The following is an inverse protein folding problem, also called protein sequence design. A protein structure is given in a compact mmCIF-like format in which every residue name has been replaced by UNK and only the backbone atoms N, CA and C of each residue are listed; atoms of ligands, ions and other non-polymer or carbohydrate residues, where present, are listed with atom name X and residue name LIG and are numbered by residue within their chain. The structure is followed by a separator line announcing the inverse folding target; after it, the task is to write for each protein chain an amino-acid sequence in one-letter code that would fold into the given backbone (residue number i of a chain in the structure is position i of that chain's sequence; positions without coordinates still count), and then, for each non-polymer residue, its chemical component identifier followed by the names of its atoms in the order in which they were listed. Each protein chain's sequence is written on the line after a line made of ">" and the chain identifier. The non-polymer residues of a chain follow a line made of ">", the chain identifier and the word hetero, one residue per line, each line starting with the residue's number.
data_IF_775896551744
#
_entry.id   IF_775896551744
#
_cell.length_a   1.000
_cell.length_b   1.000
_cell.length_c   1.000
_cell.angle_alpha   90.00
_cell.angle_beta   90.00
_cell.angle_gamma   90.00
#
_symmetry.space_group_name_H-M   'P 1'
#
loop_
_entity.id
_entity.type
_entity.pdbx_description
1 polymer ?
#
# COMPACT_ATOMS: atom_id res chain seq x y z
N UNK A 1 24.44 24.86 18.19
CA UNK A 1 23.38 25.00 16.69
C UNK A 1 23.34 24.76 15.49
N UNK A 2 23.24 23.32 15.90
CA UNK A 2 23.57 21.90 14.60
C UNK A 2 22.76 22.75 12.95
N UNK A 3 23.89 23.63 12.06
CA UNK A 3 23.18 23.41 11.07
C UNK A 3 22.08 22.18 10.46
N UNK A 4 21.23 21.54 10.89
CA UNK A 4 20.18 20.89 10.21
C UNK A 4 19.91 21.50 8.97
N UNK A 5 20.93 20.89 7.66
CA UNK A 5 20.40 20.86 6.40
C UNK A 5 19.04 20.98 6.04
N UNK A 6 19.12 22.52 5.95
CA UNK A 6 18.57 23.50 4.98
C UNK A 6 18.72 22.62 3.37
N UNK A 7 18.14 21.42 2.59
CA UNK A 7 18.39 21.32 1.69
C UNK A 7 16.96 20.66 1.21
N UNK A 8 16.78 21.53 0.79
CA UNK A 8 14.96 21.23 0.29
C UNK A 8 14.42 20.31 -0.56
N UNK A 9 15.51 19.26 -0.98
CA UNK A 9 15.27 18.16 -0.91
C UNK A 9 16.29 17.03 -0.39
N UNK A 10 16.01 16.74 0.84
CA UNK A 10 17.01 15.52 1.70
C UNK A 10 16.78 13.82 1.04
N UNK A 11 18.03 14.24 -0.07
CA UNK A 11 17.94 12.75 -1.05
C UNK A 11 17.76 11.53 -0.14
N UNK A 12 18.25 11.53 0.76
CA UNK A 12 17.84 10.29 1.58
C UNK A 12 16.51 10.02 2.20
N UNK A 13 15.70 11.13 2.19
CA UNK A 13 13.83 11.37 2.61
C UNK A 13 13.46 10.99 1.19
N UNK A 14 14.42 11.20 0.12
CA UNK A 14 13.45 11.23 -1.26
C UNK A 14 13.32 9.62 -1.98
N UNK A 15 14.73 9.02 -1.20
CA UNK A 15 14.91 7.91 -1.30
C UNK A 15 14.48 6.90 -0.71
N UNK A 16 13.91 7.07 0.57
CA UNK A 16 12.97 6.29 1.69
C UNK A 16 11.64 6.68 0.95
N UNK A 17 11.03 7.84 0.24
CA UNK A 17 9.82 7.89 0.46
C UNK A 17 10.16 6.81 -1.36
N UNK A 18 10.77 6.45 -2.39
CA UNK A 18 10.51 5.98 -3.51
C UNK A 18 10.60 4.41 -2.87
N UNK A 19 11.08 3.97 -2.30
CA UNK A 19 11.50 2.75 -1.62
C UNK A 19 10.08 2.33 -0.86
N UNK A 20 9.66 3.00 0.18
CA UNK A 20 8.59 2.78 0.46
C UNK A 20 7.29 2.91 0.17
N UNK A 21 7.42 3.75 -1.31
CA UNK A 21 6.12 4.19 -2.53
C UNK A 21 5.69 2.98 -3.21
N UNK A 22 6.65 2.39 -3.29
CA UNK A 22 7.06 1.23 -4.44
C UNK A 22 6.55 -0.47 -3.71
N UNK A 23 7.19 -0.06 -2.31
CA UNK A 23 7.17 -1.41 -1.20
C UNK A 23 5.47 -1.62 -1.46
N UNK A 24 4.93 -0.18 -0.82
CA UNK A 24 3.38 -0.48 -1.05
C UNK A 24 2.50 -0.75 -1.92
N UNK A 25 2.87 -0.64 -3.02
CA UNK A 25 2.52 -0.99 -4.45
C UNK A 25 2.99 -2.26 -4.38
N UNK A 26 3.78 -2.97 -4.60
CA UNK A 26 3.77 -4.73 -4.31
C UNK A 26 3.39 -5.18 -3.70
N UNK A 27 3.31 -4.59 -2.18
CA UNK A 27 2.27 -5.32 -1.48
C UNK A 27 0.95 -5.26 -1.67
N UNK A 28 0.44 -4.05 -2.22
CA UNK A 28 -0.52 -3.84 -2.47
C UNK A 28 -1.06 -5.06 -4.03
N UNK A 29 -0.78 -5.59 -4.42
CA UNK A 29 -0.46 -6.13 -5.93
C UNK A 29 0.10 -7.73 -5.08
N UNK A 30 0.51 -8.07 -4.41
CA UNK A 30 0.24 -9.45 -3.88
C UNK A 30 -0.80 -9.93 -3.07
N UNK A 31 -1.29 -8.47 -2.40
CA UNK A 31 -2.39 -9.22 -1.84
C UNK A 31 -3.51 -9.08 -2.46
N UNK A 32 -3.99 -8.64 -3.62
CA UNK A 32 -4.69 -9.07 -4.75
C UNK A 32 -4.39 -10.18 -5.16
N UNK A 33 -3.47 -10.79 -5.62
CA UNK A 33 -3.01 -11.75 -6.39
C UNK A 33 -3.62 -13.01 -5.20
N UNK A 34 -3.12 -13.07 -4.26
CA UNK A 34 -2.97 -13.95 -3.13
C UNK A 34 -4.43 -13.94 -2.35
N UNK A 35 -5.16 -12.45 -2.54
CA UNK A 35 -6.96 -13.08 -2.10
C UNK A 35 -7.59 -13.36 -3.32
N UNK A 36 -7.18 -13.10 -4.43
CA UNK A 36 -8.19 -13.68 -5.45
C UNK A 36 -7.34 -15.50 -5.74
N UNK A 37 -6.66 -15.83 -5.26
CA UNK A 37 -6.00 -17.00 -5.46
C UNK A 37 -6.98 -18.06 -4.11
N UNK A 38 -6.65 -17.13 -2.98
CA UNK A 38 -7.09 -17.78 -1.79
C UNK A 38 -8.50 -18.10 -1.61
N UNK A 39 -9.33 -16.77 -2.19
CA UNK A 39 -10.75 -17.34 -2.55
C UNK A 39 -11.46 -17.76 -3.36
N UNK A 40 -10.58 -18.17 -4.86
CA UNK A 40 -10.97 -18.26 -5.73
C UNK A 40 -12.08 -17.56 -6.07
N UNK A 41 -11.91 -15.78 -6.15
CA UNK A 41 -12.70 -14.93 -6.34
C UNK A 41 -12.83 -14.90 -7.98
N UNK A 42 -13.67 -14.54 -8.68
CA UNK A 42 -14.12 -14.34 -9.66
C UNK A 42 -13.61 -12.68 -9.79
N UNK A 43 -12.55 -11.89 -9.65
CA UNK A 43 -12.26 -10.43 -9.50
C UNK A 43 -13.27 -9.76 -10.51
N UNK A 44 -12.78 -9.92 -11.84
CA UNK A 44 -13.42 -9.72 -12.69
C UNK A 44 -15.29 -9.81 -12.60
N UNK A 45 -15.91 -11.02 -12.29
CA UNK A 45 -17.16 -11.13 -12.31
C UNK A 45 -17.64 -11.00 -11.39
N UNK A 46 -17.69 -10.84 -9.76
CA UNK A 46 -17.88 -9.92 -8.40
C UNK A 46 -17.95 -8.39 -8.73
N UNK A 47 -17.13 -7.77 -9.16
CA UNK A 47 -16.70 -6.19 -8.91
C UNK A 47 -17.76 -5.56 -10.27
N UNK A 48 -17.20 -6.29 -11.33
CA UNK A 48 -18.27 -5.84 -12.37
C UNK A 48 -19.65 -6.40 -13.30
N UNK A 49 -19.75 -7.93 -12.77
CA UNK A 49 -21.04 -8.32 -13.27
C UNK A 49 -22.33 -8.51 -11.89
N UNK A 50 -21.23 -8.84 -11.06
CA UNK A 50 -22.20 -8.49 -9.87
C UNK A 50 -22.59 -7.60 -8.86
N UNK A 51 -21.72 -6.51 -8.83
CA UNK A 51 -21.72 -5.17 -8.11
C UNK A 51 -21.97 -4.97 -6.92
N UNK A 52 -20.48 -6.56 -6.30
CA UNK A 52 -20.38 -7.07 -4.59
C UNK A 52 -19.82 -5.63 -4.43
N UNK A 53 -20.59 -4.31 -3.62
CA UNK A 53 -19.95 -4.16 -2.66
C UNK A 53 -19.11 -4.18 -1.54
N UNK A 54 -18.91 -5.71 -1.52
CA UNK A 54 -18.32 -6.16 -0.17
C UNK A 54 -16.95 -6.47 -0.49
N UNK A 55 -16.93 -6.31 -1.50
CA UNK A 55 -15.38 -6.88 -2.45
C UNK A 55 -14.72 -5.55 -2.70
N UNK A 56 -15.55 -4.46 -2.71
CA UNK A 56 -15.09 -2.99 -3.13
C UNK A 56 -14.28 -2.38 -1.39
N UNK A 57 -15.49 -2.89 -0.50
CA UNK A 57 -14.80 -2.26 0.78
C UNK A 57 -13.85 -3.06 1.29
N UNK A 58 -13.59 -4.55 0.74
CA UNK A 58 -12.26 -5.17 1.53
C UNK A 58 -11.42 -5.14 0.66
N UNK A 59 -11.15 -4.62 -0.85
CA UNK A 59 -10.06 -3.96 -1.26
C UNK A 59 -9.50 -2.52 -0.44
N UNK A 60 -10.63 -1.47 -0.20
CA UNK A 60 -10.26 -0.43 0.67
C UNK A 60 -9.80 -0.81 1.96
N UNK A 61 -10.26 -1.86 2.97
CA UNK A 61 -9.33 -2.13 3.84
C UNK A 61 -7.82 -2.58 3.64
N UNK A 62 -7.75 -3.26 2.87
CA UNK A 62 -6.31 -3.54 2.22
C UNK A 62 -5.38 -2.30 2.01
N UNK A 63 -6.06 -1.35 1.36
CA UNK A 63 -5.38 -0.28 1.46
C UNK A 63 -4.83 0.09 2.23
N UNK A 64 -5.95 0.73 3.37
CA UNK A 64 -5.51 1.28 4.75
C UNK A 64 -4.47 0.20 5.20
N UNK A 65 -4.88 -0.85 5.90
CA UNK A 65 -3.63 -1.96 5.72
C UNK A 65 -2.40 -1.39 5.97
N UNK A 66 -2.09 -1.55 4.71
CA UNK A 66 -0.74 -1.44 4.01
C UNK A 66 -0.45 0.07 4.45
N UNK A 67 -0.98 1.32 4.46
CA UNK A 67 -0.90 2.37 4.93
C UNK A 67 -0.42 2.47 6.18
N UNK A 68 -1.43 1.65 7.23
CA UNK A 68 -0.82 1.26 8.74
C UNK A 68 0.59 0.99 8.36
N UNK A 69 1.10 -0.23 7.97
CA UNK A 69 2.14 -0.76 8.10
C UNK A 69 3.08 0.07 7.93
N UNK A 70 3.36 0.82 6.81
CA UNK A 70 3.70 1.39 6.30
C UNK A 70 4.52 2.76 7.32
N UNK A 71 3.43 3.52 7.72
CA UNK A 71 3.21 4.28 8.56
C UNK A 71 4.34 3.56 9.62
N UNK A 72 3.73 2.58 10.46
CA UNK A 72 4.67 1.85 11.45
C UNK A 72 6.27 1.88 11.14
N UNK A 73 6.65 1.45 9.93
CA UNK A 73 7.76 1.27 9.43
C UNK A 73 8.41 2.54 9.26
N UNK A 74 7.76 3.37 8.96
CA UNK A 74 8.71 4.96 8.95
C UNK A 74 8.78 5.69 10.15
N UNK A 75 7.85 5.39 11.13
CA UNK A 75 7.90 5.78 12.81
C UNK A 75 8.77 4.85 13.39
N UNK A 76 9.45 3.52 13.21
CA UNK A 76 10.06 2.99 13.62
C UNK A 76 11.67 3.40 13.55
N UNK A 77 12.37 3.56 13.95
CA UNK A 77 13.84 4.16 13.97
C UNK A 77 14.28 2.73 13.88
#
# INVERSE_FOLDING_TARGET
>A
MNEQTSSALDLAALLSTVVYSVLGIVLMVLTIVVVNKLFRLQLHRELVQEHNVAFGIMIAGFAVAIGVIIAGTIMSP
#
